data_IF_574098904108
#
_entry.id   IF_574098904108
#
_cell.length_a   1.000
_cell.length_b   1.000
_cell.length_c   1.000
_cell.angle_alpha   90.00
_cell.angle_beta   90.00
_cell.angle_gamma   90.00
#
_symmetry.space_group_name_H-M   'P 1'
#
loop_
_entity.id
_entity.type
_entity.pdbx_description
1 polymer ?
#
# COMPACT_ATOMS: atom_id res chain seq x y z
N UNK A 1 -22.06 -8.59 -17.84
CA UNK A 1 -22.51 -9.11 -16.92
C UNK A 1 -23.77 -7.41 -16.57
N UNK A 2 -25.44 -7.71 -16.05
CA UNK A 2 -25.76 -6.40 -15.74
C UNK A 2 -25.28 -6.05 -14.70
N UNK A 3 -25.66 -4.43 -14.56
CA UNK A 3 -25.11 -3.80 -12.99
C UNK A 3 -25.51 -4.12 -11.79
N UNK A 4 -26.98 -4.43 -12.01
CA UNK A 4 -27.51 -5.09 -10.97
C UNK A 4 -27.12 -6.80 -10.47
N UNK A 5 -27.06 -7.67 -11.25
CA UNK A 5 -25.97 -8.73 -11.51
C UNK A 5 -24.36 -8.83 -10.31
N UNK A 6 -23.98 -7.86 -10.91
CA UNK A 6 -22.73 -7.69 -10.56
C UNK A 6 -23.02 -6.58 -8.70
N UNK A 7 -23.72 -5.80 -8.64
CA UNK A 7 -23.55 -5.78 -7.16
C UNK A 7 -24.61 -6.34 -6.39
N UNK A 8 -25.47 -7.03 -6.76
CA UNK A 8 -26.13 -8.20 -5.85
C UNK A 8 -24.49 -9.53 -5.70
N UNK A 9 -23.85 -9.86 -6.38
CA UNK A 9 -22.44 -10.04 -6.19
C UNK A 9 -21.39 -9.41 -5.10
N UNK A 10 -21.50 -8.52 -5.49
CA UNK A 10 -20.56 -7.69 -4.41
C UNK A 10 -21.32 -7.85 -2.90
N UNK A 11 -22.34 -7.68 -3.09
CA UNK A 11 -23.11 -7.84 -1.89
C UNK A 11 -22.87 -9.07 -0.78
N UNK A 12 -23.62 -9.94 -1.65
CA UNK A 12 -23.56 -11.46 -1.65
C UNK A 12 -21.86 -11.67 -0.96
N UNK A 13 -20.77 -11.53 -2.04
CA UNK A 13 -19.58 -11.32 -1.32
C UNK A 13 -19.06 -10.47 0.22
N UNK A 14 -19.96 -9.00 0.24
CA UNK A 14 -19.28 -8.75 1.57
C UNK A 14 -20.37 -9.20 2.60
N UNK A 15 -21.17 -9.57 2.55
CA UNK A 15 -22.16 -10.41 3.70
C UNK A 15 -21.96 -10.68 4.69
N UNK A 16 -20.52 -11.21 4.94
CA UNK A 16 -19.76 -12.17 5.92
C UNK A 16 -19.00 -11.19 6.33
N UNK A 17 -18.71 -11.67 7.37
CA UNK A 17 -18.26 -10.58 8.69
C UNK A 17 -16.49 -10.45 7.96
N UNK A 18 -15.75 -11.56 8.28
CA UNK A 18 -14.20 -11.54 7.91
C UNK A 18 -14.04 -11.05 6.11
N UNK A 19 -14.51 -11.56 5.51
CA UNK A 19 -14.38 -10.93 4.42
C UNK A 19 -14.74 -9.61 4.09
N UNK A 20 -15.42 -8.88 4.84
CA UNK A 20 -15.65 -7.09 5.18
C UNK A 20 -14.09 -6.75 5.79
N UNK A 21 -13.86 -7.30 7.01
CA UNK A 21 -12.88 -7.14 7.57
C UNK A 21 -11.90 -7.26 6.81
N UNK A 22 -11.61 -8.58 5.48
CA UNK A 22 -9.96 -8.66 4.93
C UNK A 22 -10.48 -7.19 3.74
N UNK A 23 -11.65 -6.85 3.43
CA UNK A 23 -11.72 -6.04 2.17
C UNK A 23 -10.64 -4.26 2.96
N UNK A 24 -11.33 -4.38 4.03
CA UNK A 24 -11.13 -3.15 4.62
C UNK A 24 -9.63 -2.85 5.14
N UNK A 25 -9.02 -4.14 5.84
CA UNK A 25 -7.74 -3.89 5.84
C UNK A 25 -6.77 -3.19 4.54
N UNK A 26 -7.65 -4.02 3.43
CA UNK A 26 -6.71 -4.40 1.98
C UNK A 26 -7.66 -2.44 1.69
N UNK A 27 -8.16 -1.67 1.64
CA UNK A 27 -8.21 -0.24 1.47
C UNK A 27 -6.95 0.56 2.22
N UNK A 28 -6.50 -0.03 2.84
CA UNK A 28 -4.99 0.79 3.53
C UNK A 28 -4.09 0.38 3.14
N UNK A 29 -3.95 -1.10 2.70
CA UNK A 29 -3.16 -1.50 2.71
C UNK A 29 -3.11 -2.73 1.64
N UNK A 30 -1.94 -2.87 0.84
CA UNK A 30 -1.60 -4.11 0.42
C UNK A 30 -1.23 -5.12 1.09
N UNK A 31 -1.19 -6.53 1.06
CA UNK A 31 -1.11 -7.73 1.96
C UNK A 31 -0.71 -8.79 0.94
N UNK A 32 0.35 -9.66 1.69
CA UNK A 32 0.69 -11.03 1.88
C UNK A 32 -0.84 -12.16 1.76
N UNK A 33 -0.83 -13.13 1.49
CA UNK A 33 -1.78 -14.11 2.26
C UNK A 33 -1.36 -13.97 3.62
N UNK A 34 0.07 -14.33 3.91
CA UNK A 34 0.65 -14.95 4.89
C UNK A 34 0.39 -13.99 6.10
N UNK A 35 0.36 -12.59 5.74
CA UNK A 35 -0.16 -11.60 6.61
C UNK A 35 -1.23 -11.65 7.11
N UNK A 36 -2.59 -11.58 5.88
CA UNK A 36 -3.73 -12.26 6.25
C UNK A 36 -3.61 -12.89 7.28
N UNK A 37 -3.16 -14.12 7.12
CA UNK A 37 -3.41 -15.42 7.76
C UNK A 37 -2.68 -15.01 9.11
N UNK A 38 -1.61 -14.55 9.27
CA UNK A 38 -0.87 -13.50 10.85
C UNK A 38 -2.30 -12.70 11.61
N UNK A 39 -2.68 -11.65 11.23
CA UNK A 39 -3.92 -10.77 10.78
C UNK A 39 -4.99 -11.28 11.85
N UNK A 40 -5.59 -12.11 11.17
CA UNK A 40 -6.65 -12.43 10.97
C UNK A 40 -6.95 -14.09 11.94
N UNK A 41 -5.46 -14.42 12.32
CA UNK A 41 -5.29 -15.53 13.00
C UNK A 41 -6.45 -16.83 12.54
N UNK A 42 -6.11 -16.74 11.04
CA UNK A 42 -7.18 -18.14 10.32
C UNK A 42 -6.36 -18.81 9.45
N UNK A 43 -6.78 -20.19 9.44
CA UNK A 43 -6.02 -21.10 8.37
C UNK A 43 -5.82 -20.95 7.12
N UNK A 44 -5.04 -21.31 6.54
CA UNK A 44 -4.91 -21.09 5.08
C UNK A 44 -5.63 -21.40 4.23
N UNK A 45 -6.35 -22.51 4.43
CA UNK A 45 -7.52 -23.39 3.54
C UNK A 45 -9.26 -22.27 3.33
N UNK A 46 -9.13 -21.62 4.79
CA UNK A 46 -10.21 -20.77 4.95
C UNK A 46 -10.09 -19.60 4.23
N UNK A 47 -8.90 -18.45 4.22
CA UNK A 47 -8.40 -17.33 3.97
C UNK A 47 -8.28 -17.94 2.13
N UNK A 48 -8.16 -18.72 1.38
CA UNK A 48 -7.81 -18.97 0.24
C UNK A 48 -9.39 -19.12 0.22
N UNK A 49 -10.37 -19.46 0.66
CA UNK A 49 -11.45 -19.74 0.01
C UNK A 49 -11.89 -18.52 0.03
N UNK A 50 -12.28 -17.35 1.14
CA UNK A 50 -12.69 -16.10 1.04
C UNK A 50 -11.70 -15.17 0.14
N UNK A 51 -10.52 -15.07 -0.36
CA UNK A 51 -10.31 -14.62 -1.04
C UNK A 51 -10.65 -14.97 -2.67
N UNK A 52 -10.62 -16.43 -3.31
CA UNK A 52 -11.73 -16.64 -4.55
C UNK A 52 -12.87 -16.00 -4.53
N UNK A 53 -13.48 -16.14 -3.24
CA UNK A 53 -14.98 -15.54 -3.43
C UNK A 53 -14.80 -14.14 -3.57
N UNK A 54 -13.79 -13.50 -3.29
CA UNK A 54 -13.81 -12.22 -2.99
C UNK A 54 -13.32 -10.98 -4.16
N UNK A 55 -11.92 -12.00 -5.15
CA UNK A 55 -11.58 -12.29 -6.35
C UNK A 55 -12.34 -12.65 -7.32
N UNK A 56 -13.76 -13.55 -7.18
CA UNK A 56 -14.77 -13.95 -8.30
C UNK A 56 -15.83 -12.79 -8.08
N UNK A 57 -15.85 -12.42 -7.39
CA UNK A 57 -16.85 -10.37 -7.16
C UNK A 57 -15.83 -9.50 -7.51
N UNK A 58 -14.46 -9.55 -8.10
CA UNK A 58 -14.13 -8.08 -8.44
C UNK A 58 -13.61 -7.27 -7.58
N UNK A 59 -13.54 -7.51 -5.73
CA UNK A 59 -13.17 -7.26 -5.33
C UNK A 59 -11.48 -6.29 -5.16
N UNK A 60 -10.87 -7.78 -5.26
CA UNK A 60 -9.32 -7.65 -5.12
C UNK A 60 -9.04 -8.20 -6.04
N UNK A 61 -7.54 -7.97 -6.29
CA UNK A 61 -6.66 -8.93 -7.36
C UNK A 61 -5.54 -9.21 -6.69
N UNK A 62 -4.69 -10.63 -7.02
CA UNK A 62 -3.75 -10.92 -7.00
C UNK A 62 -1.91 -11.11 -7.62
N UNK A 63 -1.04 -10.39 -7.31
CA UNK A 63 -0.22 -9.56 -7.95
C UNK A 63 0.87 -9.83 -7.17
N UNK A 64 2.05 -10.22 -8.07
CA UNK A 64 3.16 -11.06 -8.15
C UNK A 64 4.51 -9.96 -7.76
N UNK A 65 4.78 -10.25 -6.31
CA UNK A 65 6.03 -9.49 -5.82
C UNK A 65 6.88 -8.95 -7.00
N UNK A 66 7.26 -7.47 -7.15
CA UNK A 66 8.24 -7.07 -7.49
C UNK A 66 9.50 -7.01 -7.67
N UNK A 67 9.77 -7.56 -5.86
CA UNK A 67 11.19 -7.71 -5.77
C UNK A 67 11.77 -9.00 -6.43
N UNK A 68 11.10 -9.52 -5.88
CA UNK A 68 12.13 -11.32 -6.27
C UNK A 68 10.77 -12.74 -7.07
N UNK A 69 9.76 -11.72 -6.91
CA UNK A 69 8.10 -12.72 -7.76
C UNK A 69 8.04 -13.72 -7.09
N UNK A 70 8.83 -14.28 -5.82
CA UNK A 70 8.10 -15.40 -5.03
C UNK A 70 6.72 -14.71 -4.01
N UNK A 71 6.36 -13.65 -3.67
CA UNK A 71 5.61 -13.43 -3.03
C UNK A 71 4.28 -12.80 -3.98
N UNK A 72 2.97 -13.19 -3.18
CA UNK A 72 1.41 -12.18 -4.09
C UNK A 72 0.78 -11.41 -2.77
N UNK A 73 1.19 -10.15 -3.94
CA UNK A 73 0.23 -9.33 -2.90
C UNK A 73 -1.24 -9.41 -3.08
N UNK A 74 -1.92 -9.32 -2.31
CA UNK A 74 -3.52 -9.40 -2.68
C UNK A 74 -3.60 -7.78 -2.41
N UNK A 75 -4.59 -7.24 -3.10
CA UNK A 75 -4.40 -5.86 -3.39
C UNK A 75 -6.02 -5.35 -3.37
N UNK A 76 -6.57 -4.39 -3.26
CA UNK A 76 -8.01 -4.04 -3.83
C UNK A 76 -7.80 -3.29 -5.22
N UNK A 77 -9.21 -3.79 -5.76
CA UNK A 77 -9.66 -3.33 -7.10
C UNK A 77 -10.16 -1.82 -7.08
N UNK A 78 -9.39 -1.09 -7.87
CA UNK A 78 -9.99 0.60 -8.13
C UNK A 78 -11.69 0.87 -7.57
N UNK A 79 -12.00 0.02 -8.89
CA UNK A 79 -13.80 -0.07 -9.01
C UNK A 79 -14.67 -0.04 -7.75
N UNK A 80 -14.48 -0.44 -6.60
CA UNK A 80 -15.10 -0.56 -5.51
C UNK A 80 -14.63 0.23 -4.24
N UNK A 81 -14.03 1.09 -4.37
CA UNK A 81 -13.94 2.37 -3.13
C UNK A 81 -15.01 2.90 -2.68
N UNK A 82 -15.80 3.48 -3.57
CA UNK A 82 -17.23 3.86 -3.00
C UNK A 82 -18.18 2.57 -1.94
N UNK A 83 -18.11 2.15 -2.27
CA UNK A 83 -18.66 1.06 -1.52
C UNK A 83 -18.15 0.67 0.08
N UNK A 84 -16.29 1.28 0.33
CA UNK A 84 -15.94 0.62 1.29
C UNK A 84 -15.29 1.94 1.93
N UNK A 85 -16.18 3.09 2.07
CA UNK A 85 -15.43 4.37 2.56
C UNK A 85 -14.82 4.23 4.78
N UNK A 86 -14.24 3.70 4.71
CA UNK A 86 -13.87 3.98 6.20
C UNK A 86 -13.10 5.25 6.23
N UNK A 87 -13.38 6.23 7.47
CA UNK A 87 -12.72 7.30 7.82
C UNK A 87 -11.94 7.37 8.71
N UNK A 88 -10.50 6.89 7.92
CA UNK A 88 -9.48 6.98 8.79
C UNK A 88 -8.52 7.84 8.42
N UNK A 89 -8.36 9.22 9.24
CA UNK A 89 -7.07 10.14 9.43
C UNK A 89 -6.05 9.78 9.63
N UNK A 90 -5.27 9.37 8.79
CA UNK A 90 -3.94 9.21 8.89
C UNK A 90 -2.99 10.75 8.78
N UNK A 91 -2.43 10.99 9.77
CA UNK A 91 -1.50 12.00 10.23
C UNK A 91 -0.11 11.99 10.14
N UNK A 92 0.56 12.74 9.41
CA UNK A 92 2.41 12.53 9.58
C UNK A 92 2.77 10.97 8.89
N UNK A 93 2.61 11.08 8.08
CA UNK A 93 2.97 9.86 7.21
C UNK A 93 5.05 10.11 6.99
N UNK A 94 5.49 8.77 6.62
CA UNK A 94 6.74 8.14 6.30
C UNK A 94 6.49 7.41 5.47
N UNK A 95 6.87 7.31 4.10
CA UNK A 95 7.07 7.19 2.75
C UNK A 95 8.39 5.72 2.36
N UNK A 96 8.38 5.02 2.49
CA UNK A 96 10.01 4.25 2.20
C UNK A 96 10.00 3.36 1.50
N UNK A 97 11.27 3.52 0.69
CA UNK A 97 11.56 3.02 -0.73
C UNK A 97 12.99 2.40 0.08
N UNK A 98 13.78 1.70 -0.85
CA UNK A 98 14.77 1.30 -0.35
C UNK A 98 15.73 2.33 -0.44
N UNK A 99 15.91 2.85 -1.54
CA UNK A 99 17.04 3.65 -1.12
C UNK A 99 16.61 5.38 -1.48
N UNK A 100 15.63 5.48 -1.23
CA UNK A 100 14.73 6.88 -1.08
C UNK A 100 15.29 7.60 -2.33
N UNK A 101 15.71 7.40 -3.70
CA UNK A 101 15.94 7.96 -4.72
C UNK A 101 15.17 8.06 -5.21
N UNK A 102 13.52 7.85 -5.46
CA UNK A 102 12.63 7.71 -6.53
C UNK A 102 10.90 7.70 -5.51
N UNK A 103 11.08 6.39 -5.60
CA UNK A 103 9.16 6.13 -5.51
C UNK A 103 8.82 6.89 -3.89
N UNK A 104 9.54 6.87 -2.90
CA UNK A 104 9.05 6.90 -1.88
C UNK A 104 9.28 8.86 -2.07
N UNK A 105 9.95 9.46 -2.47
CA UNK A 105 10.35 11.12 -3.13
C UNK A 105 9.24 11.23 -3.36
N UNK A 106 8.69 11.22 -4.76
CA UNK A 106 7.39 10.97 -5.73
C UNK A 106 6.09 10.42 -4.71
N UNK A 107 6.33 9.61 -3.68
CA UNK A 107 5.04 9.50 -3.31
C UNK A 107 5.00 10.82 -1.83
N UNK A 108 6.00 11.31 -1.35
CA UNK A 108 5.65 12.55 -0.37
C UNK A 108 5.59 13.49 -1.05
N UNK A 109 5.76 14.24 -2.51
CA UNK A 109 5.63 15.26 -3.31
C UNK A 109 4.15 14.94 -3.51
N UNK A 110 3.51 13.71 -4.03
CA UNK A 110 2.27 13.82 -4.23
C UNK A 110 1.47 13.85 -3.13
N UNK A 111 1.63 13.31 -1.88
CA UNK A 111 1.03 13.31 -0.63
C UNK A 111 0.93 14.66 -0.26
N UNK A 112 2.37 15.59 -0.37
CA UNK A 112 2.09 17.19 0.19
C UNK A 112 0.86 17.78 -1.12
N UNK A 113 0.98 17.58 -2.08
CA UNK A 113 0.46 18.53 -3.00
C UNK A 113 -1.36 18.27 -2.78
N UNK A 114 -1.86 16.94 -2.45
CA UNK A 114 -3.06 16.43 -2.22
C UNK A 114 -3.77 16.63 -0.92
N UNK A 115 -2.84 16.82 0.37
CA UNK A 115 -3.40 16.76 1.03
C UNK A 115 -2.97 18.45 2.39
N UNK A 116 -1.85 18.62 1.46
CA UNK A 116 -1.05 20.07 2.53
C UNK A 116 -0.64 19.39 3.38
N UNK A 117 -0.74 18.69 4.09
CA UNK A 117 0.30 18.28 5.56
C UNK A 117 1.58 17.91 5.46
N UNK A 118 2.29 17.63 6.78
CA UNK A 118 3.40 17.00 7.12
C UNK A 118 3.86 15.59 6.35
N UNK A 119 4.55 15.56 5.40
CA UNK A 119 5.04 14.08 5.45
C UNK A 119 6.58 13.98 5.00
N UNK A 120 7.49 12.84 5.36
CA UNK A 120 8.99 12.90 5.01
C UNK A 120 8.98 11.30 3.81
N UNK A 121 10.04 11.02 3.93
CA UNK A 121 10.46 10.43 3.06
C UNK A 121 11.60 9.35 3.50
N UNK A 122 11.73 8.45 3.37
CA UNK A 122 13.11 7.54 3.52
C UNK A 122 13.29 6.47 2.59
N UNK A 123 14.54 5.96 3.43
CA UNK A 123 15.11 4.60 2.71
C UNK A 123 15.87 3.59 3.62
N UNK A 124 15.77 2.24 3.49
CA UNK A 124 16.56 1.71 4.44
C UNK A 124 17.73 1.04 4.05
N UNK A 125 18.38 1.34 2.81
CA UNK A 125 19.64 1.94 1.92
C UNK A 125 19.85 2.98 1.40
N UNK A 126 19.94 4.09 1.66
CA UNK A 126 19.38 5.80 1.35
C UNK A 126 20.56 5.79 0.02
N UNK A 127 20.36 6.06 -1.28
CA UNK A 127 21.44 6.43 -2.20
C UNK A 127 21.92 7.68 -1.81
N UNK A 128 23.29 8.63 -2.57
CA UNK A 128 23.75 9.52 -2.83
C UNK A 128 22.60 10.78 -2.91
N UNK A 129 22.37 10.43 -4.09
CA UNK A 129 21.04 11.30 -4.72
C UNK A 129 20.56 10.77 -5.15
N UNK A 130 19.29 11.86 -5.74
CA UNK A 130 17.97 11.57 -6.11
C UNK A 130 18.56 10.90 -7.74
N UNK A 131 17.45 9.85 -8.27
CA UNK A 131 17.76 10.10 -9.30
C UNK A 131 17.06 11.04 -10.68
N UNK A 132 17.80 11.02 -11.71
CA UNK A 132 17.13 11.87 -12.44
C UNK A 132 16.25 11.83 -12.87
N UNK A 133 15.54 10.31 -13.65
CA UNK A 133 14.50 10.34 -13.43
C UNK A 133 13.58 10.53 -12.77
N UNK A 134 13.50 10.97 -11.70
CA UNK A 134 12.71 11.24 -10.36
C UNK A 134 12.54 12.73 -10.65
N UNK A 135 13.79 14.02 -10.59
CA UNK A 135 13.84 14.65 -10.66
C UNK A 135 12.81 15.44 -12.37
N UNK A 136 13.44 14.64 -13.29
CA UNK A 136 12.32 14.95 -14.63
C UNK A 136 10.64 14.75 -14.71
N UNK A 137 10.02 13.49 -13.87
CA UNK A 137 9.12 13.27 -13.11
C UNK A 137 8.28 14.13 -12.98
N UNK A 138 9.00 14.82 -11.56
CA UNK A 138 8.61 15.53 -10.74
C UNK A 138 8.94 17.05 -11.24
N UNK A 139 9.13 17.61 -12.30
CA UNK A 139 9.04 18.85 -13.10
C UNK A 139 8.03 18.64 -14.11
N UNK A 140 7.88 17.57 -14.39
CA UNK A 140 6.92 17.52 -15.72
C UNK A 140 4.92 17.73 -15.11
N UNK A 141 5.34 16.72 -14.08
CA UNK A 141 3.74 16.57 -13.06
C UNK A 141 3.79 18.08 -11.75
N UNK A 142 4.51 19.22 -11.91
CA UNK A 142 4.84 20.07 -11.24
C UNK A 142 4.70 19.39 -9.80
N UNK A 143 5.37 18.83 -9.03
CA UNK A 143 5.64 18.22 -7.91
C UNK A 143 7.34 19.06 -7.05
N UNK A 144 6.96 19.51 -5.83
CA UNK A 144 7.95 20.32 -5.22
C UNK A 144 8.81 19.22 -4.83
N UNK A 145 10.00 18.92 -5.27
CA UNK A 145 10.99 18.13 -4.45
C UNK A 145 12.63 19.43 -4.10
N UNK A 146 12.20 20.34 -4.00
CA UNK A 146 13.44 21.33 -3.67
C UNK A 146 13.98 20.88 -2.14
N UNK A 147 13.39 20.40 -1.92
CA UNK A 147 13.43 19.85 -0.24
C UNK A 147 14.12 18.40 -0.18
N UNK A 148 13.96 17.72 -0.94
CA UNK A 148 14.16 16.10 -1.68
C UNK A 148 15.63 15.89 -1.94
N UNK A 149 16.22 14.75 -0.85
CA UNK A 149 16.98 14.34 -0.54
C UNK A 149 17.17 12.57 0.26
N UNK A 150 17.63 11.83 -0.47
CA UNK A 150 17.52 10.42 0.74
C UNK A 150 17.92 10.74 1.79
N UNK A 151 17.51 10.15 2.45
CA UNK A 151 17.78 9.91 4.14
C UNK A 151 17.44 8.80 4.67
N UNK A 152 18.01 8.24 5.68
CA UNK A 152 18.29 6.86 6.10
C UNK A 152 16.64 6.94 6.99
N UNK A 153 16.11 5.83 7.33
CA UNK A 153 14.69 5.84 7.80
C UNK A 153 15.36 6.11 9.15
N UNK A 154 16.41 4.87 9.93
CA UNK A 154 16.57 5.69 11.18
C UNK A 154 17.68 6.91 11.69
N UNK A 155 17.14 7.90 10.70
CA UNK A 155 17.64 9.01 10.89
C UNK A 155 16.27 9.78 11.64
N UNK A 156 15.14 9.49 11.19
CA UNK A 156 14.08 9.85 11.38
C UNK A 156 12.95 9.80 12.86
N UNK A 157 12.55 10.77 13.41
CA UNK A 157 11.82 10.25 14.46
C UNK A 157 10.51 9.68 13.71
N UNK A 158 10.27 8.47 14.23
CA UNK A 158 9.06 7.64 13.64
C UNK A 158 8.24 7.14 14.19
N UNK A 159 8.63 7.27 15.39
CA UNK A 159 7.07 7.08 16.85
C UNK A 159 5.75 7.99 16.30
N UNK A 160 5.02 7.13 16.62
CA UNK A 160 3.61 7.94 16.64
C UNK A 160 2.95 8.32 15.12
N UNK A 161 4.12 8.06 14.18
CA UNK A 161 3.83 8.18 12.79
C UNK A 161 3.60 6.87 11.71
N UNK A 162 2.50 7.18 10.92
CA UNK A 162 2.37 6.38 10.01
C UNK A 162 3.30 5.96 8.66
N UNK A 163 3.92 4.47 8.79
CA UNK A 163 5.10 4.22 8.02
C UNK A 163 4.06 3.69 6.84
N UNK A 164 4.73 3.61 5.44
CA UNK A 164 3.89 3.32 4.03
C UNK A 164 5.32 3.22 3.39
N UNK A 165 5.58 1.88 3.38
CA UNK A 165 6.31 0.98 2.11
C UNK A 165 5.77 0.86 0.40
N UNK A 166 6.49 1.92 -0.02
CA UNK A 166 5.73 2.19 -1.53
C UNK A 166 7.21 0.94 -2.74
N UNK A 167 7.35 -0.14 -2.06
CA UNK A 167 8.14 -0.80 -2.78
C UNK A 167 8.45 -2.17 -2.36
N UNK A 168 8.26 -3.10 -2.89
CA UNK A 168 8.11 -4.91 -2.37
C UNK A 168 9.22 -5.14 -1.40
N UNK A 169 10.43 -4.63 -2.06
CA UNK A 169 11.99 -4.95 -1.58
C UNK A 169 12.30 -4.11 -0.48
N UNK A 170 11.22 -2.42 0.00
CA UNK A 170 11.02 -2.16 1.16
C UNK A 170 10.41 -2.83 2.16
N UNK A 171 9.19 -3.64 1.90
CA UNK A 171 8.09 -4.37 2.59
C UNK A 171 9.10 -5.04 3.21
N UNK A 172 10.03 -5.99 2.32
CA UNK A 172 11.02 -7.65 2.66
C UNK A 172 12.19 -6.94 3.65
N UNK A 173 12.37 -5.65 3.46
CA UNK A 173 13.65 -5.34 4.27
C UNK A 173 13.36 -4.75 5.92
N UNK A 174 11.89 -4.08 6.23
CA UNK A 174 11.84 -4.25 7.71
C UNK A 174 10.73 -5.17 8.00
N UNK A 175 11.32 -5.31 9.96
CA UNK A 175 10.60 -6.71 10.34
C UNK A 175 9.13 -5.85 10.99
N UNK A 176 8.22 -6.87 10.90
CA UNK A 176 6.93 -6.85 11.63
C UNK A 176 6.12 -6.13 10.31
N UNK A 177 5.76 -6.94 9.27
CA UNK A 177 4.97 -6.04 8.35
C UNK A 177 3.36 -5.67 8.64
N UNK A 178 2.86 -6.08 9.69
CA UNK A 178 1.49 -5.86 10.02
C UNK A 178 1.59 -4.46 10.57
N UNK A 179 2.59 -3.95 11.17
CA UNK A 179 2.86 -2.96 12.06
C UNK A 179 3.00 -1.26 10.91
N UNK A 180 2.64 -1.66 9.83
CA UNK A 180 3.10 -0.55 8.85
C UNK A 180 2.02 -0.87 7.76
N UNK A 181 1.78 0.50 7.03
CA UNK A 181 1.08 -0.03 5.48
C UNK A 181 2.03 -0.68 4.38
N UNK A 182 1.42 -0.85 3.54
CA UNK A 182 2.26 -1.19 1.70
C UNK A 182 1.28 -1.36 1.06
N UNK A 183 2.23 0.01 0.05
CA UNK A 183 1.69 -0.05 -1.06
C UNK A 183 2.65 -0.78 -2.51
N UNK A 184 2.10 -1.62 -2.70
CA UNK A 184 3.17 -2.51 -3.50
C UNK A 184 3.06 -1.74 -5.09
N UNK A 185 4.36 -1.59 -5.76
CA UNK A 185 4.43 -0.84 -7.13
C UNK A 185 5.09 -1.58 -7.71
N UNK A 186 4.93 -1.48 -8.91
CA UNK A 186 5.60 -2.22 -9.83
C UNK A 186 7.25 -1.68 -10.03
#
# INVERSE_FOLDING_TARGET
>A
MTSSKRRAQVFAALGDELRLEIVEELVWSDRTPGELIEKFEIRSALLAHHLDVLELAGLIERTESHADGRKRFVKLTRNNNDLLSTANKINQVVFVCRQNSARSQIAAAIWRSVTGENVASAGTEPALNLHPLTIKIAEQHRLDLSNARPRDLESLKIKGKTIITVCDQSHDDIANPLSRLHWSMP
#
